data_IF_448060341602
#
_entry.id   IF_448060341602
#
_cell.length_a   1.000
_cell.length_b   1.000
_cell.length_c   1.000
_cell.angle_alpha   90.00
_cell.angle_beta   90.00
_cell.angle_gamma   90.00
#
_symmetry.space_group_name_H-M   'P 1'
#
loop_
_entity.id
_entity.type
_entity.pdbx_description
1 polymer ?
#
# COMPACT_ATOMS: atom_id res chain seq x y z
N UNK A 1 8.49 7.12 -16.21
CA UNK A 1 8.49 5.76 -15.44
C UNK A 1 8.13 5.33 -14.29
N UNK A 2 7.60 5.22 -13.36
CA UNK A 2 7.37 5.13 -11.85
C UNK A 2 7.30 3.35 -11.11
N UNK A 3 8.38 3.45 -9.66
CA UNK A 3 8.54 2.97 -8.92
C UNK A 3 6.78 3.02 -7.80
N UNK A 4 6.17 2.20 -7.62
CA UNK A 4 4.93 1.77 -7.33
C UNK A 4 4.96 0.48 -6.81
N UNK A 5 4.32 1.04 -5.22
CA UNK A 5 4.24 -0.38 -4.68
C UNK A 5 2.91 0.14 -3.74
N UNK A 6 2.54 -1.97 -4.26
CA UNK A 6 0.27 -1.67 -3.74
C UNK A 6 0.76 -2.67 -2.17
N UNK A 7 -0.09 -1.51 -1.49
CA UNK A 7 -0.97 -1.97 -0.21
C UNK A 7 -2.27 -2.97 -0.54
N UNK A 8 -1.99 -3.74 -0.08
CA UNK A 8 -3.25 -4.73 -0.30
C UNK A 8 -2.90 -5.87 0.39
N UNK A 9 -4.51 -6.33 0.89
CA UNK A 9 -4.57 -7.94 1.56
C UNK A 9 -3.49 -9.00 0.70
N UNK A 10 -3.17 -9.48 1.38
CA UNK A 10 -2.17 -10.82 1.02
C UNK A 10 -2.72 -11.99 1.34
N UNK A 11 -2.66 -12.43 2.85
CA UNK A 11 -3.58 -13.60 3.57
C UNK A 11 -4.99 -12.87 3.33
N UNK A 12 -5.95 -14.40 2.99
CA UNK A 12 -7.44 -14.46 3.04
C UNK A 12 -8.19 -13.52 2.10
N UNK A 13 -7.09 -12.63 1.43
CA UNK A 13 -7.54 -11.61 0.32
C UNK A 13 -8.56 -12.92 -1.02
N UNK A 14 -9.72 -12.01 -1.17
CA UNK A 14 -10.69 -12.51 -2.08
C UNK A 14 -9.83 -12.94 -3.49
N UNK A 15 -10.54 -14.25 -4.19
CA UNK A 15 -9.97 -14.50 -5.52
C UNK A 15 -10.32 -12.81 -6.19
N UNK A 16 -11.84 -12.46 -6.44
CA UNK A 16 -12.07 -11.47 -6.96
C UNK A 16 -11.02 -10.19 -6.74
N UNK A 17 -10.61 -10.05 -5.55
CA UNK A 17 -9.75 -9.18 -5.07
C UNK A 17 -8.25 -9.13 -5.46
N UNK A 18 -7.79 -10.38 -5.63
CA UNK A 18 -6.68 -10.62 -6.37
C UNK A 18 -6.45 -10.52 -7.80
N UNK A 19 -7.74 -11.05 -8.44
CA UNK A 19 -7.96 -11.02 -9.85
C UNK A 19 -8.04 -9.37 -10.16
N UNK A 20 -8.47 -8.70 -9.52
CA UNK A 20 -8.67 -7.05 -9.68
C UNK A 20 -7.53 -6.07 -9.29
N UNK A 21 -6.59 -6.97 -8.13
CA UNK A 21 -5.18 -6.18 -8.21
C UNK A 21 -4.10 -6.32 -9.35
N UNK A 22 -3.70 -8.25 -9.69
CA UNK A 22 -3.29 -8.15 -10.55
C UNK A 22 -3.67 -7.92 -11.95
N UNK A 23 -4.96 -7.65 -12.17
CA UNK A 23 -5.42 -6.88 -14.06
C UNK A 23 -4.68 -5.45 -13.54
N UNK A 24 -4.59 -4.77 -12.57
CA UNK A 24 -4.15 -3.10 -12.07
C UNK A 24 -2.92 -3.10 -12.31
N UNK A 25 -1.95 -4.54 -12.09
CA UNK A 25 -0.61 -4.01 -11.77
C UNK A 25 -0.32 -4.27 -13.34
N UNK A 26 -0.51 -5.13 -14.31
CA UNK A 26 -0.75 -5.52 -15.49
C UNK A 26 -0.74 -4.47 -16.35
N UNK A 27 -2.11 -3.87 -16.40
CA UNK A 27 -2.23 -2.52 -17.07
C UNK A 27 -0.81 -1.33 -16.56
N UNK A 28 -0.63 -1.08 -14.92
CA UNK A 28 0.72 -0.16 -14.97
C UNK A 28 2.06 -0.50 -15.73
N UNK A 29 1.82 -2.07 -15.51
CA UNK A 29 3.71 -2.46 -16.66
C UNK A 29 3.31 -2.07 -17.70
N UNK A 30 1.93 -2.45 -18.66
CA UNK A 30 1.99 -2.34 -19.60
C UNK A 30 2.72 -0.74 -19.84
N UNK A 31 1.88 0.44 -18.70
CA UNK A 31 2.53 1.31 -19.04
C UNK A 31 3.64 1.88 -18.66
N UNK A 32 4.51 0.82 -18.55
CA UNK A 32 6.21 1.09 -18.45
C UNK A 32 5.95 1.24 -16.68
N UNK A 33 5.60 1.12 -16.10
CA UNK A 33 5.91 1.38 -14.85
C UNK A 33 6.49 0.27 -13.99
N UNK A 34 7.21 0.01 -12.81
CA UNK A 34 7.94 -1.22 -12.48
C UNK A 34 6.71 -1.23 -10.71
N UNK A 35 5.99 -2.48 -10.86
CA UNK A 35 5.15 -2.43 -9.89
C UNK A 35 5.86 -3.03 -8.90
N UNK A 36 5.30 -3.21 -7.42
CA UNK A 36 6.14 -4.14 -6.65
C UNK A 36 4.18 -4.71 -5.79
N UNK A 37 3.70 -5.91 -5.98
CA UNK A 37 2.67 -6.44 -5.51
C UNK A 37 3.25 -7.49 -4.33
N UNK A 38 3.10 -7.07 -2.89
CA UNK A 38 3.55 -8.43 -2.05
C UNK A 38 3.44 -9.58 -2.17
N UNK A 39 2.15 -9.96 -2.63
CA UNK A 39 1.43 -11.33 -3.45
C UNK A 39 2.62 -12.32 -3.93
N UNK A 40 3.24 -11.04 -5.13
CA UNK A 40 3.98 -11.69 -6.02
C UNK A 40 5.86 -11.94 -5.84
N UNK A 41 5.74 -10.31 -4.77
CA UNK A 41 7.13 -10.00 -4.90
C UNK A 41 8.03 -9.82 -3.62
N UNK A 42 7.13 -10.35 -2.38
CA UNK A 42 7.73 -10.14 -1.04
C UNK A 42 7.51 -11.49 -0.92
N UNK A 43 8.37 -11.91 0.20
CA UNK A 43 8.31 -13.77 0.52
C UNK A 43 7.57 -13.43 1.64
N UNK A 44 6.32 -14.69 1.48
CA UNK A 44 5.25 -14.52 2.35
C UNK A 44 5.42 -15.43 3.18
N UNK A 45 6.21 -16.57 2.90
CA UNK A 45 6.62 -17.72 3.70
C UNK A 45 7.83 -16.96 5.02
N UNK A 46 7.54 -16.61 6.26
CA UNK A 46 8.30 -15.85 7.17
C UNK A 46 8.08 -16.46 8.68
N UNK A 47 9.55 -17.47 9.11
CA UNK A 47 9.25 -17.81 10.06
C UNK A 47 9.19 -17.07 11.48
N UNK A 48 9.48 -15.66 11.03
CA UNK A 48 10.27 -15.06 12.10
C UNK A 48 8.64 -14.31 12.68
N UNK A 49 7.52 -14.94 12.07
CA UNK A 49 6.55 -14.53 12.39
C UNK A 49 5.86 -13.20 11.68
N UNK A 50 6.45 -12.48 10.59
CA UNK A 50 6.16 -11.65 9.90
C UNK A 50 7.10 -10.32 10.00
N UNK A 51 8.34 -10.73 10.42
CA UNK A 51 9.26 -8.90 10.56
C UNK A 51 10.06 -9.02 9.63
N UNK A 52 10.25 -10.30 8.70
CA UNK A 52 11.24 -10.12 7.62
C UNK A 52 9.97 -9.59 6.25
N UNK A 53 8.67 -9.92 6.54
CA UNK A 53 7.41 -9.66 5.22
C UNK A 53 7.43 -8.02 5.80
N UNK A 54 7.40 -7.58 6.81
CA UNK A 54 7.51 -6.01 7.15
C UNK A 54 8.20 -5.69 6.84
N UNK A 55 10.06 -5.87 7.08
CA UNK A 55 11.23 -4.77 6.68
C UNK A 55 11.21 -5.23 5.13
N UNK A 56 10.97 -6.33 4.38
CA UNK A 56 10.92 -6.16 2.72
C UNK A 56 9.86 -5.22 2.19
N UNK A 57 8.76 -5.30 2.85
CA UNK A 57 7.86 -4.05 2.34
C UNK A 57 7.74 -2.50 2.61
N UNK A 58 8.77 -2.67 4.08
CA UNK A 58 9.03 -1.19 4.42
C UNK A 58 9.98 -0.76 3.26
N UNK A 59 11.23 -1.39 2.96
CA UNK A 59 12.34 -1.29 1.59
C UNK A 59 11.37 -0.65 0.49
N UNK A 60 10.50 -1.27 0.36
CA UNK A 60 9.95 -1.36 -0.89
C UNK A 60 9.58 0.00 -1.07
N UNK A 61 8.41 0.46 -0.10
CA UNK A 61 7.24 1.60 0.04
C UNK A 61 8.27 2.62 -0.02
N UNK A 62 9.82 2.48 0.90
CA UNK A 62 11.11 3.49 0.84
C UNK A 62 11.36 3.85 -0.67
N UNK A 63 11.29 3.09 -1.28
CA UNK A 63 11.78 2.99 -2.72
C UNK A 63 11.16 3.31 -3.70
N UNK A 64 9.71 3.33 -3.23
CA UNK A 64 8.55 3.47 -4.15
C UNK A 64 8.61 4.61 -4.43
N UNK A 65 7.88 5.68 -5.77
CA UNK A 65 7.67 7.06 -5.98
C UNK A 65 5.88 7.20 -5.73
N UNK A 66 5.22 6.07 -5.97
CA UNK A 66 3.88 6.09 -5.51
C UNK A 66 3.75 5.03 -5.00
N UNK A 67 2.68 4.76 -3.88
CA UNK A 67 2.03 4.19 -3.37
C UNK A 67 0.42 3.74 -3.82
N UNK A 68 0.51 2.65 -4.31
CA UNK A 68 -1.30 2.66 -4.29
C UNK A 68 -1.85 1.57 -3.60
N UNK A 69 -3.50 1.97 -3.13
CA UNK A 69 -3.84 1.54 -2.13
C UNK A 69 -4.90 0.40 -2.39
N UNK A 70 -5.06 -0.71 -2.58
CA UNK A 70 -6.45 -1.13 -2.35
C UNK A 70 -6.54 -0.86 -0.49
N UNK A 71 -7.72 -0.62 -0.17
CA UNK A 71 -7.65 -0.44 0.97
C UNK A 71 -9.19 -1.47 1.52
N UNK A 72 -8.42 -3.02 2.48
CA UNK A 72 -9.54 -3.60 2.98
C UNK A 72 -9.29 -3.55 4.59
N UNK A 73 -10.80 -3.23 5.30
CA UNK A 73 -10.44 -2.51 6.50
C UNK A 73 -9.60 -4.50 7.67
N UNK A 74 -9.90 -5.21 7.08
CA UNK A 74 -9.68 -6.22 7.46
C UNK A 74 -8.50 -6.28 7.67
N UNK A 75 -7.50 -6.25 6.47
CA UNK A 75 -6.14 -6.15 6.54
C UNK A 75 -5.48 -5.78 7.20
N UNK A 76 -4.65 -6.43 8.50
CA UNK A 76 -3.74 -6.59 9.43
C UNK A 76 -2.39 -5.59 8.65
N UNK A 77 -2.11 -6.28 7.75
CA UNK A 77 -0.88 -6.01 7.06
C UNK A 77 -0.77 -4.85 6.50
N UNK A 78 -1.96 -4.56 5.90
CA UNK A 78 -2.28 -3.36 4.70
C UNK A 78 -2.17 -2.09 6.14
N UNK A 79 -2.74 -2.45 7.14
CA UNK A 79 -2.94 -1.39 8.69
C UNK A 79 -1.33 -1.01 8.73
N UNK A 80 -0.23 -2.16 8.36
CA UNK A 80 0.65 -2.04 9.47
C UNK A 80 1.81 -0.87 8.02
N UNK A 81 1.75 -2.00 6.75
CA UNK A 81 2.30 -0.93 5.81
C UNK A 81 2.10 0.65 5.78
N UNK A 82 0.29 0.70 6.11
CA UNK A 82 0.16 2.19 5.74
C UNK A 82 0.80 3.22 6.96
N UNK A 83 0.84 2.35 8.37
CA UNK A 83 1.70 3.50 9.52
C UNK A 83 3.20 3.42 8.58
N UNK A 84 4.18 2.72 8.17
CA UNK A 84 4.65 3.21 7.79
C UNK A 84 4.73 3.77 6.39
N UNK A 85 4.26 3.93 5.78
CA UNK A 85 4.13 5.31 4.95
C UNK A 85 3.51 6.37 6.08
N UNK A 86 2.63 6.45 6.94
CA UNK A 86 2.71 7.62 7.57
C UNK A 86 3.40 7.72 7.83
N UNK A 87 4.68 7.18 8.52
CA UNK A 87 5.92 7.80 9.34
C UNK A 87 6.71 7.78 7.99
N UNK A 88 7.09 7.48 6.80
CA UNK A 88 8.19 8.25 5.81
C UNK A 88 7.35 9.59 5.92
N UNK A 89 6.11 9.72 5.46
CA UNK A 89 5.59 11.63 4.88
C UNK A 89 5.95 12.38 6.37
N UNK A 90 5.66 11.79 7.53
CA UNK A 90 5.63 12.61 8.50
C UNK A 90 7.09 13.19 8.54
N UNK A 91 7.88 11.92 8.07
CA UNK A 91 9.80 12.35 8.38
C UNK A 91 9.90 13.41 6.83
N UNK A 92 9.28 13.55 6.27
CA UNK A 92 9.30 14.64 5.23
C UNK A 92 9.62 13.83 3.47
N UNK A 93 9.24 12.14 3.57
CA UNK A 93 9.44 11.94 2.29
C UNK A 93 8.67 12.06 1.59
N UNK A 94 8.59 12.45 -0.10
CA UNK A 94 7.10 12.60 -0.63
C UNK A 94 6.92 11.15 -1.97
N UNK A 95 5.55 10.63 -1.73
CA UNK A 95 4.91 9.68 -2.27
C UNK A 95 3.40 10.07 -2.70
N UNK A 96 2.91 10.00 -3.86
CA UNK A 96 2.22 10.18 -4.78
C UNK A 96 0.83 8.82 -3.89
N UNK A 97 0.03 9.23 -3.71
CA UNK A 97 -0.84 8.21 -2.87
C UNK A 97 -2.24 8.50 -4.09
N UNK A 98 -2.33 6.66 -4.65
CA UNK A 98 -3.51 6.64 -5.31
C UNK A 98 -4.25 5.61 -4.68
N UNK A 99 -5.59 5.92 -4.24
CA UNK A 99 -6.72 4.43 -3.97
C UNK A 99 -7.06 3.66 -5.32
N UNK A 100 -6.91 2.18 -5.43
CA UNK A 100 -7.29 1.79 -6.35
C UNK A 100 -8.56 0.84 -6.30
N UNK A 101 -9.39 1.32 -5.06
CA UNK A 101 -10.82 0.57 -4.71
C UNK A 101 -11.89 1.66 -3.83
N UNK A 102 -12.83 1.71 -4.24
CA UNK A 102 -13.63 2.54 -3.47
C UNK A 102 -13.32 2.93 -1.68
N UNK A 103 -13.14 4.14 -1.33
CA UNK A 103 -12.90 4.04 0.10
C UNK A 103 -13.76 5.09 0.48
N UNK A 104 -14.85 5.17 1.13
CA UNK A 104 -15.69 5.74 1.54
C UNK A 104 -14.92 6.76 3.35
N UNK A 105 -14.83 7.87 3.65
CA UNK A 105 -15.18 8.56 4.91
C UNK A 105 -16.01 7.73 5.94
N UNK A 106 -15.24 7.81 7.14
CA UNK A 106 -15.87 7.16 8.44
C UNK A 106 -16.59 8.22 9.39
N UNK A 107 -17.50 8.11 10.50
CA UNK A 107 -17.71 8.48 11.46
C UNK A 107 -16.27 8.55 12.60
N UNK A 108 -15.53 9.93 12.61
CA UNK A 108 -14.44 9.93 13.31
C UNK A 108 -13.21 9.57 12.82
N UNK A 109 -12.81 8.77 13.81
CA UNK A 109 -10.63 8.77 13.85
C UNK A 109 -10.94 6.90 12.95
N UNK A 110 -10.46 7.11 11.93
CA UNK A 110 -10.20 6.03 10.54
C UNK A 110 -8.80 5.78 10.38
N UNK A 111 -8.71 4.53 10.13
CA UNK A 111 -7.44 4.82 9.13
C UNK A 111 -7.85 5.32 7.76
N UNK A 112 -9.22 4.54 7.14
CA UNK A 112 -9.37 5.47 6.06
C UNK A 112 -9.57 6.75 6.33
N UNK A 113 -9.79 7.55 6.89
CA UNK A 113 -10.05 8.99 7.12
C UNK A 113 -8.10 9.44 6.80
N UNK A 114 -7.84 9.04 7.59
CA UNK A 114 -6.31 9.45 7.17
C UNK A 114 -5.61 9.02 6.24
N UNK A 115 -5.68 8.08 5.77
CA UNK A 115 -5.20 7.87 4.39
C UNK A 115 -6.09 8.66 2.68
N UNK A 116 -7.39 8.63 2.80
CA UNK A 116 -8.09 9.60 2.43
C UNK A 116 -7.33 10.83 2.33
N UNK A 117 -7.21 11.35 3.83
CA UNK A 117 -6.76 12.73 3.94
C UNK A 117 -5.21 13.57 3.46
N UNK A 118 -4.44 11.98 3.51
CA UNK A 118 -3.21 12.12 3.19
C UNK A 118 -2.96 12.40 1.57
N UNK A 119 -3.68 11.07 0.86
CA UNK A 119 -4.25 11.02 -0.76
C UNK A 119 -4.95 12.35 -1.02
N UNK A 120 -5.79 12.85 -0.80
CA UNK A 120 -5.91 14.27 -0.60
C UNK A 120 -4.78 15.76 -0.88
N UNK A 121 -3.75 15.11 -0.27
CA UNK A 121 -2.75 16.66 -0.40
C UNK A 121 -2.44 16.77 1.22
N UNK A 122 -2.66 16.46 2.33
CA UNK A 122 -2.84 16.78 3.68
C UNK A 122 -0.69 16.78 4.17
N UNK A 123 -0.06 18.11 4.15
CA UNK A 123 1.23 17.54 4.53
C UNK A 123 1.38 17.35 5.91
N UNK A 124 2.40 16.14 5.83
CA UNK A 124 2.44 15.67 7.31
C UNK A 124 3.88 16.07 7.51
N UNK A 125 4.60 16.86 7.28
CA UNK A 125 5.60 17.18 7.34
C UNK A 125 5.76 18.26 8.21
N UNK A 126 4.85 18.50 8.74
CA UNK A 126 4.87 19.90 9.33
C UNK A 126 5.42 19.83 10.69
#
# INVERSE_FOLDING_TARGET
MSKIFIICPVRNASEESNAYIRGYVERLEERGHKVHWPMRDTKQDDPTGGLMVCRDNFEAILAADEVHIFWDPESRGSRFDGGMLFALLRLGYRKKIVFINDVRPTPGKSFENIFLAIAGGFDLSR
#
